data_IF_030036646614
#
_entry.id   IF_030036646614
#
_cell.length_a   1.000
_cell.length_b   1.000
_cell.length_c   1.000
_cell.angle_alpha   90.00
_cell.angle_beta   90.00
_cell.angle_gamma   90.00
#
_symmetry.space_group_name_H-M   'P 1'
#
loop_
_entity.id
_entity.type
_entity.pdbx_description
1 polymer ?
#
# COMPACT_ATOMS: atom_id res chain seq x y z
N UNK A 1 -20.52 0.19 -23.23
CA UNK A 1 -20.85 1.82 -22.56
C UNK A 1 -21.76 1.73 -21.37
N UNK A 2 -21.05 2.56 -20.72
CA UNK A 2 -21.39 1.99 -18.83
C UNK A 2 -21.96 3.88 -18.99
N UNK A 3 -23.09 3.47 -18.15
CA UNK A 3 -23.79 4.22 -18.16
C UNK A 3 -22.96 4.68 -16.80
N UNK A 4 -22.63 5.19 -16.46
CA UNK A 4 -21.67 6.03 -14.66
C UNK A 4 -22.61 6.23 -13.84
N UNK A 5 -22.94 5.63 -12.98
CA UNK A 5 -23.36 5.59 -11.87
C UNK A 5 -23.06 7.30 -11.81
N UNK A 6 -24.11 8.10 -11.43
CA UNK A 6 -23.97 9.67 -10.69
C UNK A 6 -23.92 9.47 -9.15
N UNK A 7 -22.79 9.65 -8.52
CA UNK A 7 -23.05 9.63 -7.32
C UNK A 7 -22.95 10.82 -6.68
N UNK A 8 -24.16 10.94 -5.46
CA UNK A 8 -24.36 12.19 -4.56
C UNK A 8 -23.76 11.93 -3.35
N UNK A 9 -23.57 12.81 -2.88
CA UNK A 9 -23.18 12.97 -1.28
C UNK A 9 -23.68 13.71 -0.29
N UNK A 10 -23.88 13.78 0.74
CA UNK A 10 -24.75 14.48 1.75
C UNK A 10 -23.88 14.19 3.18
N UNK A 11 -23.78 15.27 4.27
CA UNK A 11 -22.90 15.55 4.80
C UNK A 11 -23.22 14.79 6.20
N UNK A 12 -23.10 13.83 6.54
CA UNK A 12 -23.49 13.41 8.28
C UNK A 12 -23.50 14.12 8.84
N UNK A 13 -24.30 13.85 10.37
CA UNK A 13 -24.56 14.71 11.40
C UNK A 13 -23.47 14.29 12.55
N UNK A 14 -22.38 14.22 13.25
CA UNK A 14 -21.24 14.24 13.64
C UNK A 14 -21.78 13.45 15.35
N UNK A 15 -23.08 14.29 15.65
CA UNK A 15 -23.21 13.97 17.16
C UNK A 15 -24.00 13.15 17.70
N UNK A 16 -24.14 12.13 16.29
CA UNK A 16 -25.42 11.06 17.16
C UNK A 16 -24.66 9.71 16.35
N UNK A 17 -24.89 8.71 17.14
CA UNK A 17 -24.05 7.31 17.42
C UNK A 17 -25.09 6.11 16.20
N UNK A 18 -25.72 6.70 15.23
CA UNK A 18 -26.67 6.83 13.89
C UNK A 18 -26.50 6.08 13.41
N UNK A 19 -26.93 4.94 13.36
CA UNK A 19 -27.49 4.18 12.35
C UNK A 19 -28.97 3.47 12.53
N UNK A 20 -29.03 3.96 13.23
CA UNK A 20 -30.58 3.50 13.43
C UNK A 20 -32.12 4.35 12.74
N UNK A 21 -31.57 5.52 12.69
CA UNK A 21 -32.60 6.32 12.18
C UNK A 21 -32.05 6.94 10.92
N UNK A 22 -31.67 6.35 9.94
CA UNK A 22 -31.21 6.90 8.64
C UNK A 22 -32.22 6.86 7.64
N UNK A 23 -32.56 7.68 6.90
CA UNK A 23 -33.41 8.02 5.93
C UNK A 23 -33.34 8.74 5.04
N UNK A 24 -32.80 8.72 3.79
CA UNK A 24 -32.43 9.19 2.59
C UNK A 24 -32.61 10.27 2.14
N UNK A 25 -34.37 10.71 2.59
CA UNK A 25 -35.11 11.99 1.55
C UNK A 25 -35.01 12.78 2.84
N UNK A 26 -34.52 12.64 3.78
CA UNK A 26 -34.41 13.66 5.22
C UNK A 26 -32.68 14.78 4.50
N UNK A 27 -31.75 13.83 3.89
CA UNK A 27 -31.04 14.52 3.58
C UNK A 27 -30.69 15.60 2.23
N UNK A 28 -29.77 16.44 2.35
CA UNK A 28 -29.70 17.56 1.16
C UNK A 28 -28.23 16.85 0.18
N UNK A 29 -28.18 16.29 -0.76
CA UNK A 29 -28.20 15.63 -1.94
C UNK A 29 -27.29 16.30 -2.61
N UNK A 30 -25.87 16.14 -3.02
CA UNK A 30 -25.30 17.06 -3.45
C UNK A 30 -24.50 16.19 -4.83
N UNK A 31 -24.33 16.32 -6.36
CA UNK A 31 -24.17 15.41 -7.38
C UNK A 31 -21.98 15.48 -6.48
N UNK A 32 -21.46 14.58 -7.17
CA UNK A 32 -20.17 15.01 -6.89
C UNK A 32 -19.74 13.91 -7.86
N UNK A 33 -18.40 13.88 -8.28
CA UNK A 33 -17.51 13.47 -9.90
C UNK A 33 -17.01 12.14 -9.16
N UNK A 34 -16.90 10.63 -8.92
CA UNK A 34 -16.43 9.70 -8.95
C UNK A 34 -15.13 9.54 -9.78
N UNK A 35 -14.07 9.08 -9.26
CA UNK A 35 -13.53 8.74 -8.11
C UNK A 35 -12.82 9.81 -7.53
N UNK A 36 -12.89 10.83 -7.63
CA UNK A 36 -12.54 12.31 -6.68
C UNK A 36 -13.55 12.23 -5.46
N UNK A 37 -12.74 12.27 -4.30
CA UNK A 37 -13.41 12.41 -2.99
C UNK A 37 -14.48 13.67 -3.08
N UNK A 38 -15.71 13.53 -2.31
CA UNK A 38 -16.22 14.71 -2.24
C UNK A 38 -15.56 16.10 -1.98
N UNK A 39 -16.36 17.25 -2.15
CA UNK A 39 -15.74 18.23 -1.47
C UNK A 39 -16.18 18.60 0.14
N UNK A 40 -15.52 18.34 1.14
CA UNK A 40 -15.91 18.09 2.48
C UNK A 40 -15.34 19.71 3.33
N UNK A 41 -16.21 19.55 4.32
CA UNK A 41 -15.55 20.91 5.42
C UNK A 41 -14.36 20.12 6.34
N UNK A 42 -13.57 21.13 6.41
CA UNK A 42 -12.42 20.14 6.77
C UNK A 42 -12.38 19.81 8.58
N UNK A 43 -13.94 19.99 9.03
CA UNK A 43 -14.41 19.47 10.11
C UNK A 43 -14.98 18.10 9.63
N UNK A 44 -15.16 18.17 8.83
CA UNK A 44 -16.46 16.95 8.42
C UNK A 44 -15.77 15.36 8.76
N UNK A 45 -16.42 14.39 9.45
CA UNK A 45 -15.72 13.21 9.82
C UNK A 45 -16.41 12.29 9.60
N UNK A 46 -17.95 12.48 8.90
CA UNK A 46 -18.62 11.39 8.26
C UNK A 46 -19.41 11.78 7.03
N UNK A 47 -19.78 11.25 6.15
CA UNK A 47 -20.58 11.68 4.77
C UNK A 47 -20.93 10.06 4.20
N UNK A 48 -22.48 11.23 3.69
CA UNK A 48 -22.96 9.61 3.04
C UNK A 48 -22.72 9.79 1.84
N UNK A 49 -22.36 8.95 0.98
CA UNK A 49 -22.73 8.82 -0.69
C UNK A 49 -23.38 7.74 -0.99
N UNK A 50 -24.27 8.18 -2.09
CA UNK A 50 -25.53 7.75 -2.54
C UNK A 50 -25.16 7.44 -3.81
N UNK A 51 -25.69 6.38 -5.03
CA UNK A 51 -25.81 5.75 -6.28
C UNK A 51 -27.48 5.26 -6.09
N UNK A 52 -28.15 5.63 -7.60
CA UNK A 52 -29.20 4.44 -8.07
C UNK A 52 -28.91 3.79 -8.67
N UNK A 53 -28.95 2.11 -7.91
CA UNK A 53 -28.90 1.06 -8.87
C UNK A 53 -29.86 1.04 -9.78
N UNK A 54 -29.13 0.99 -11.07
CA UNK A 54 -30.05 1.30 -12.53
C UNK A 54 -30.44 -0.77 -12.39
N UNK A 55 -32.15 -0.21 -13.16
CA UNK A 55 -32.77 -1.34 -14.21
C UNK A 55 -31.97 -2.04 -14.71
N UNK A 56 -31.34 -3.07 -13.89
CA UNK A 56 -30.70 -4.21 -15.14
C UNK A 56 -30.41 -5.32 -15.05
N UNK A 57 -30.78 -6.68 -15.82
CA UNK A 57 -30.86 -7.62 -15.27
C UNK A 57 -29.23 -8.11 -14.67
N UNK A 58 -27.95 -7.34 -15.11
CA UNK A 58 -26.83 -7.29 -14.84
C UNK A 58 -26.04 -7.64 -12.91
N UNK A 59 -27.42 -6.28 -12.83
CA UNK A 59 -27.70 -6.68 -11.42
C UNK A 59 -28.22 -7.17 -10.08
N UNK A 60 -28.78 -8.16 -10.67
CA UNK A 60 -29.88 -9.15 -9.98
C UNK A 60 -29.40 -9.66 -9.39
N UNK A 61 -27.89 -10.28 -9.42
CA UNK A 61 -27.11 -11.37 -8.52
C UNK A 61 -25.64 -10.56 -8.25
N UNK A 62 -25.86 -9.23 -8.21
CA UNK A 62 -24.96 -8.16 -8.06
C UNK A 62 -24.20 -8.17 -6.57
N UNK A 63 -23.31 -8.10 -6.56
CA UNK A 63 -22.44 -7.88 -5.32
C UNK A 63 -21.82 -6.38 -4.93
N UNK A 64 -21.91 -5.89 -4.33
CA UNK A 64 -21.14 -4.34 -3.99
C UNK A 64 -20.03 -5.03 -3.45
N UNK A 65 -18.59 -4.63 -4.31
CA UNK A 65 -17.29 -4.67 -3.96
C UNK A 65 -17.09 -3.01 -4.09
N UNK A 66 -16.04 -2.72 -2.62
CA UNK A 66 -15.20 -1.09 -2.49
C UNK A 66 -14.21 -1.22 -1.88
N UNK A 67 -12.96 -0.31 -1.88
CA UNK A 67 -12.17 -0.58 -0.70
C UNK A 67 -12.24 0.62 0.10
N UNK A 68 -11.76 0.40 1.20
CA UNK A 68 -11.72 1.87 2.19
C UNK A 68 -10.70 1.77 3.03
N UNK A 69 -9.95 2.94 3.35
CA UNK A 69 -8.63 2.89 4.18
C UNK A 69 -8.70 3.60 5.42
N UNK A 70 -8.53 3.11 6.99
CA UNK A 70 -8.76 3.55 7.86
C UNK A 70 -10.31 4.44 7.62
N UNK A 71 -11.38 3.59 7.96
CA UNK A 71 -12.78 4.30 8.03
C UNK A 71 -13.65 3.14 8.41
N UNK A 72 -14.65 3.41 9.64
CA UNK A 72 -16.13 2.60 9.47
C UNK A 72 -17.19 3.18 8.57
N UNK A 73 -17.66 1.81 8.09
CA UNK A 73 -18.49 1.96 7.39
C UNK A 73 -20.07 1.45 7.48
N UNK A 74 -20.94 2.17 7.06
CA UNK A 74 -22.39 1.03 7.40
C UNK A 74 -22.98 1.25 5.77
N UNK A 75 -23.44 0.49 5.14
CA UNK A 75 -24.23 -0.04 4.08
C UNK A 75 -25.88 0.05 3.95
N UNK A 76 -26.31 1.12 3.06
CA UNK A 76 -28.12 0.80 3.37
C UNK A 76 -28.34 0.72 1.82
N UNK A 77 -29.50 -0.09 2.01
CA UNK A 77 -30.05 -0.26 0.83
C UNK A 77 -31.49 0.17 0.63
N UNK A 78 -31.84 1.73 0.27
CA UNK A 78 -32.98 2.60 0.31
C UNK A 78 -32.58 2.97 2.07
N UNK A 79 -33.58 2.92 3.33
CA UNK A 79 -33.49 2.96 4.10
C UNK A 79 -33.08 1.88 5.27
N UNK A 80 -32.70 0.26 4.64
CA UNK A 80 -32.51 -0.97 5.26
C UNK A 80 -31.00 -1.45 5.29
N UNK A 81 -30.84 -1.44 6.46
CA UNK A 81 -29.21 -1.74 6.52
C UNK A 81 -28.49 -3.01 6.48
N UNK A 82 -28.06 -2.91 5.45
CA UNK A 82 -27.36 -4.24 5.05
C UNK A 82 -26.17 -4.98 5.34
N UNK A 83 -25.04 -3.82 5.97
CA UNK A 83 -23.99 -4.41 6.22
C UNK A 83 -23.48 -3.13 6.95
N UNK A 84 -22.37 -3.38 7.65
CA UNK A 84 -21.58 -2.52 8.79
C UNK A 84 -20.69 -3.31 9.16
N UNK A 85 -19.38 -2.30 9.39
CA UNK A 85 -17.79 -2.71 9.53
C UNK A 85 -17.23 -1.16 10.40
N UNK A 86 -16.33 -1.95 11.24
CA UNK A 86 -15.81 -0.97 12.17
C UNK A 86 -16.07 -0.54 13.43
N UNK A 87 -15.49 -0.04 14.47
CA UNK A 87 -15.97 0.40 15.53
C UNK A 87 -16.94 1.27 16.25
N UNK A 88 -18.34 1.93 15.41
CA UNK A 88 -19.03 2.70 15.70
C UNK A 88 -19.26 3.17 17.61
N UNK A 89 -18.53 2.48 18.23
CA UNK A 89 -18.55 3.04 19.48
C UNK A 89 -17.97 4.22 19.92
N UNK A 90 -16.75 4.29 18.92
CA UNK A 90 -16.24 5.54 18.88
C UNK A 90 -14.87 5.53 20.11
N UNK A 91 -14.56 4.40 20.44
CA UNK A 91 -13.68 3.84 21.51
C UNK A 91 -11.82 3.38 21.00
N UNK A 92 -12.56 2.72 19.42
CA UNK A 92 -11.39 2.26 19.05
C UNK A 92 -11.45 3.09 17.61
N UNK A 93 -10.18 3.73 17.11
CA UNK A 93 -9.92 4.31 15.63
C UNK A 93 -10.27 3.21 14.67
N UNK A 94 -10.84 2.87 13.75
CA UNK A 94 -10.89 1.40 12.89
C UNK A 94 -9.66 2.07 11.49
N UNK A 95 -8.79 0.96 11.35
CA UNK A 95 -6.98 1.30 11.07
C UNK A 95 -6.72 -0.03 10.12
N UNK A 96 -6.67 0.58 9.16
CA UNK A 96 -6.16 -0.41 7.75
C UNK A 96 -6.75 -0.46 6.49
N UNK A 97 -6.55 -1.02 5.50
CA UNK A 97 -7.05 -1.18 4.25
C UNK A 97 -7.63 -2.63 4.57
N UNK A 98 -8.99 -2.25 3.90
CA UNK A 98 -9.82 -3.39 3.94
C UNK A 98 -10.69 -3.03 2.60
N UNK A 99 -11.31 -4.63 2.09
CA UNK A 99 -12.33 -4.66 0.96
C UNK A 99 -13.52 -5.11 1.56
N UNK A 100 -14.45 -4.37 1.24
CA UNK A 100 -15.91 -4.43 1.64
C UNK A 100 -16.39 -5.55 0.53
N UNK A 101 -17.30 -6.57 0.85
CA UNK A 101 -17.69 -7.38 -0.16
C UNK A 101 -19.59 -7.70 0.48
N UNK A 102 -19.84 -6.58 0.18
CA UNK A 102 -21.72 -6.79 0.70
C UNK A 102 -22.31 -7.60 -0.55
N UNK A 103 -23.16 -8.35 -0.37
CA UNK A 103 -23.91 -9.18 -1.29
C UNK A 103 -25.44 -8.33 -1.50
N UNK A 104 -25.99 -7.87 -2.41
CA UNK A 104 -26.95 -7.30 -3.11
C UNK A 104 -28.18 -8.44 -3.56
N UNK A 105 -28.82 -7.70 -2.69
CA UNK A 105 -30.11 -8.78 -3.23
C UNK A 105 -30.53 -8.83 -4.37
N UNK A 106 -31.70 -9.93 -4.58
CA UNK A 106 -31.79 -9.61 -6.34
C UNK A 106 -33.15 -8.34 -6.25
N UNK A 107 -33.35 -7.99 -5.16
CA UNK A 107 -34.45 -6.71 -5.03
C UNK A 107 -33.62 -5.07 -5.38
N UNK A 108 -32.04 -5.08 -5.34
CA UNK A 108 -31.34 -4.24 -5.30
C UNK A 108 -31.52 -3.21 -6.55
N UNK A 109 -31.93 -4.02 -8.00
CA UNK A 109 -32.10 -3.50 -8.96
C UNK A 109 -33.44 -2.13 -9.09
N UNK A 110 -32.93 -0.58 -9.26
CA UNK A 110 -33.87 0.50 -8.88
C UNK A 110 -33.93 0.93 -7.72
N UNK A 111 -33.07 0.50 -6.46
CA UNK A 111 -32.91 1.11 -5.49
C UNK A 111 -32.17 1.97 -5.40
N UNK A 112 -31.97 2.56 -3.89
CA UNK A 112 -30.86 3.66 -3.84
C UNK A 112 -30.15 2.75 -3.21
N UNK A 113 -28.50 2.58 -3.19
CA UNK A 113 -27.48 2.38 -2.57
C UNK A 113 -27.09 3.49 -1.85
N UNK A 114 -27.07 3.50 -0.12
CA UNK A 114 -26.23 4.66 0.65
C UNK A 114 -24.93 3.67 1.08
N UNK A 115 -24.00 4.62 1.22
CA UNK A 115 -22.71 3.89 2.05
C UNK A 115 -22.44 5.44 3.25
N UNK A 116 -22.69 5.04 4.08
CA UNK A 116 -22.17 6.02 5.55
C UNK A 116 -20.25 5.58 5.69
N UNK A 117 -19.93 6.48 5.66
CA UNK A 117 -18.32 6.90 5.58
C UNK A 117 -17.88 7.94 6.65
N UNK A 118 -17.42 7.17 7.72
CA UNK A 118 -16.55 7.72 9.17
C UNK A 118 -15.49 7.24 9.22
N UNK A 119 -14.79 8.80 9.46
CA UNK A 119 -13.07 8.61 9.83
C UNK A 119 -12.80 9.79 11.10
N UNK A 120 -11.84 9.54 11.38
CA UNK A 120 -11.29 10.44 12.52
C UNK A 120 -10.29 11.05 11.66
N UNK A 121 -9.15 10.62 10.38
CA UNK A 121 -8.55 10.98 9.64
C UNK A 121 -9.67 11.37 8.50
N UNK A 122 -9.71 13.27 8.77
CA UNK A 122 -10.02 14.12 7.54
C UNK A 122 -10.02 13.85 6.19
N UNK A 123 -8.58 13.40 6.05
CA UNK A 123 -8.42 13.01 4.49
C UNK A 123 -8.37 11.54 4.05
N UNK A 124 -9.11 10.91 4.39
CA UNK A 124 -9.83 9.76 4.06
C UNK A 124 -11.01 9.59 4.22
N UNK A 125 -11.73 10.65 4.77
CA UNK A 125 -12.98 10.48 5.59
C UNK A 125 -14.09 11.00 3.44
N UNK A 126 -14.64 9.83 3.36
CA UNK A 126 -15.55 9.71 1.75
C UNK A 126 -14.60 9.66 0.76
N UNK A 127 -13.57 8.70 1.15
CA UNK A 127 -12.79 8.59 -0.20
C UNK A 127 -13.06 6.58 0.11
N UNK A 128 -13.10 6.26 -1.68
CA UNK A 128 -13.86 4.94 -1.82
C UNK A 128 -12.65 4.57 -3.01
N UNK A 129 -11.97 3.36 -2.99
CA UNK A 129 -11.49 2.82 -4.09
C UNK A 129 -12.41 1.79 -4.70
N UNK A 130 -11.84 1.37 -5.69
CA UNK A 130 -12.29 0.22 -6.66
C UNK A 130 -14.07 0.13 -6.07
N UNK A 131 -15.15 1.32 -6.33
CA UNK A 131 -16.34 1.09 -6.35
C UNK A 131 -17.07 0.11 -7.78
N UNK A 132 -17.56 -0.74 -7.22
CA UNK A 132 -17.90 -2.00 -8.33
C UNK A 132 -19.24 -2.59 -7.98
N UNK A 133 -20.22 -2.80 -8.94
CA UNK A 133 -21.13 -4.07 -8.24
C UNK A 133 -21.07 -5.12 -9.47
N UNK A 134 -20.51 -5.94 -8.93
CA UNK A 134 -20.13 -7.22 -9.93
C UNK A 134 -20.54 -8.53 -9.30
N UNK A 135 -20.46 -9.52 -10.17
CA UNK A 135 -21.10 -10.80 -10.22
C UNK A 135 -20.14 -11.48 -9.12
N UNK A 136 -19.91 -12.55 -8.48
CA UNK A 136 -19.59 -13.31 -7.52
C UNK A 136 -18.13 -13.86 -8.08
N UNK A 137 -18.40 -14.39 -9.30
CA UNK A 137 -17.28 -14.81 -10.41
C UNK A 137 -16.36 -13.69 -10.54
N UNK A 138 -17.10 -12.39 -11.47
CA UNK A 138 -15.97 -11.91 -11.63
C UNK A 138 -15.27 -11.08 -10.36
N UNK A 139 -16.03 -10.84 -9.31
CA UNK A 139 -15.41 -10.42 -7.98
C UNK A 139 -14.28 -11.47 -7.64
N UNK A 140 -14.13 -12.85 -7.51
CA UNK A 140 -13.23 -13.67 -7.34
C UNK A 140 -11.81 -13.58 -8.33
N UNK A 141 -12.37 -13.31 -9.64
CA UNK A 141 -11.86 -13.16 -10.45
C UNK A 141 -10.39 -12.33 -10.34
N UNK A 142 -11.41 -10.47 -10.45
CA UNK A 142 -10.58 -9.64 -10.06
C UNK A 142 -9.18 -9.20 -8.94
N UNK A 143 -10.00 -10.53 -7.74
CA UNK A 143 -9.06 -10.09 -6.71
C UNK A 143 -8.17 -11.23 -6.37
N UNK A 144 -8.30 -12.05 -6.84
CA UNK A 144 -7.59 -13.24 -7.63
C UNK A 144 -5.96 -13.03 -8.53
N UNK A 145 -6.29 -12.08 -9.14
CA UNK A 145 -5.62 -11.56 -10.45
C UNK A 145 -4.73 -10.56 -9.28
N UNK A 146 -5.50 -9.34 -8.69
CA UNK A 146 -4.41 -8.67 -7.94
C UNK A 146 -3.54 -9.04 -6.84
N UNK A 147 -4.19 -9.91 -6.32
CA UNK A 147 -3.45 -10.42 -5.15
C UNK A 147 -2.22 -11.84 -5.61
N UNK A 148 -2.88 -12.43 -7.11
CA UNK A 148 -1.80 -13.07 -7.61
C UNK A 148 -0.24 -12.65 -8.02
N UNK A 149 -0.16 -10.99 -7.91
CA UNK A 149 0.99 -10.44 -8.38
C UNK A 149 1.61 -10.21 -7.51
N UNK A 150 0.82 -9.93 -6.16
CA UNK A 150 1.96 -9.41 -4.82
C UNK A 150 2.27 -11.01 -4.14
N UNK A 151 1.34 -12.28 -4.37
CA UNK A 151 1.33 -13.43 -3.73
C UNK A 151 2.68 -14.10 -4.70
N UNK A 152 2.77 -13.75 -5.89
CA UNK A 152 3.73 -14.28 -6.84
C UNK A 152 5.21 -13.48 -6.36
N UNK A 153 5.19 -12.21 -6.16
CA UNK A 153 6.76 -11.42 -5.73
C UNK A 153 6.95 -11.74 -4.49
N UNK A 154 5.81 -12.36 -3.43
CA UNK A 154 6.57 -12.60 -2.18
C UNK A 154 7.09 -14.28 -2.26
N UNK A 155 6.28 -15.23 -3.52
CA UNK A 155 6.84 -16.66 -3.28
C UNK A 155 8.55 -16.19 -3.94
N UNK A 156 8.73 -15.48 -4.82
CA UNK A 156 10.55 -14.64 -5.67
C UNK A 156 10.97 -14.72 -4.51
N UNK A 157 10.59 -13.61 -3.41
CA UNK A 157 11.25 -12.82 -2.40
C UNK A 157 11.93 -14.11 -1.90
N UNK A 158 11.05 -15.12 -1.10
CA UNK A 158 10.96 -16.15 -0.09
C UNK A 158 11.77 -17.14 -0.67
N UNK A 159 12.30 -17.56 -1.98
CA UNK A 159 13.05 -18.40 -2.58
C UNK A 159 14.02 -17.78 -2.82
N UNK A 160 14.48 -16.64 -2.85
CA UNK A 160 15.26 -15.73 -3.12
C UNK A 160 16.27 -15.63 -1.82
N UNK A 161 15.02 -15.32 -0.53
CA UNK A 161 15.76 -15.50 0.82
C UNK A 161 16.42 -17.10 1.08
N UNK A 162 16.42 -17.81 0.85
CA UNK A 162 16.28 -19.40 0.92
C UNK A 162 17.32 -19.93 0.53
N UNK A 163 17.57 -18.92 -0.97
CA UNK A 163 18.39 -19.58 -2.28
C UNK A 163 19.69 -18.54 -1.33
N UNK A 164 19.51 -17.45 -0.99
CA UNK A 164 20.83 -16.52 -0.36
C UNK A 164 21.41 -17.41 1.12
N UNK A 165 20.20 -18.01 1.87
CA UNK A 165 20.63 -18.43 3.02
C UNK A 165 21.31 -19.71 3.16
N UNK A 166 21.45 -21.03 2.07
CA UNK A 166 21.65 -21.95 2.02
C UNK A 166 23.09 -21.32 1.37
N UNK A 167 23.16 -20.22 0.54
CA UNK A 167 25.18 -20.09 -0.16
C UNK A 167 25.44 -19.51 1.04
N UNK A 168 25.39 -18.55 1.84
CA UNK A 168 25.53 -18.37 3.01
C UNK A 168 25.90 -19.32 4.13
N UNK A 169 25.42 -20.60 4.09
CA UNK A 169 25.79 -21.37 4.99
C UNK A 169 27.02 -22.26 4.93
N UNK A 170 26.21 -22.17 3.49
CA UNK A 170 27.46 -23.36 2.65
C UNK A 170 28.43 -23.14 2.56
N UNK A 171 29.24 -21.39 2.21
CA UNK A 171 30.35 -20.86 1.67
C UNK A 171 30.87 -20.35 3.33
N UNK A 172 30.68 -20.86 4.66
CA UNK A 172 30.29 -19.70 5.66
C UNK A 172 31.83 -18.80 6.76
N UNK A 173 32.91 -19.61 5.79
CA UNK A 173 34.15 -18.84 6.49
C UNK A 173 35.44 -17.68 5.80
N UNK A 174 34.89 -17.90 4.29
CA UNK A 174 36.04 -16.85 3.51
C UNK A 174 35.49 -15.97 3.19
N UNK A 175 34.30 -15.17 2.75
CA UNK A 175 33.49 -14.17 2.27
C UNK A 175 33.59 -12.69 2.78
N UNK A 176 34.50 -11.85 1.60
CA UNK A 176 34.91 -10.53 1.69
C UNK A 176 33.15 -9.83 1.57
N UNK A 177 32.60 -10.54 1.10
CA UNK A 177 30.95 -10.28 0.81
C UNK A 177 29.97 -11.02 1.57
N UNK A 178 30.35 -11.27 2.88
CA UNK A 178 29.66 -12.12 4.03
C UNK A 178 28.31 -10.91 4.09
N UNK A 179 28.84 -9.74 4.18
CA UNK A 179 27.77 -8.83 4.79
C UNK A 179 27.09 -7.95 3.89
N UNK A 180 26.99 -8.08 2.12
CA UNK A 180 26.35 -7.71 1.61
C UNK A 180 25.23 -8.72 1.20
N UNK A 181 25.65 -10.30 0.97
CA UNK A 181 24.76 -11.05 0.79
C UNK A 181 23.32 -11.06 2.56
N UNK A 182 24.10 -10.72 3.57
CA UNK A 182 23.10 -10.82 4.84
C UNK A 182 22.13 -9.53 4.47
N UNK A 183 22.90 -8.16 4.48
CA UNK A 183 22.04 -6.99 4.06
C UNK A 183 20.72 -7.32 2.90
N UNK A 184 21.45 -8.10 1.67
CA UNK A 184 20.43 -8.26 1.10
C UNK A 184 19.21 -9.03 0.70
N UNK A 185 19.63 -10.59 2.43
CA UNK A 185 18.52 -11.20 2.53
C UNK A 185 17.64 -10.54 3.33
N UNK A 186 18.17 -9.21 4.32
CA UNK A 186 17.39 -8.67 5.03
C UNK A 186 16.44 -7.70 4.46
N UNK A 187 17.13 -6.82 3.21
CA UNK A 187 16.32 -6.53 2.19
C UNK A 187 14.83 -7.21 2.06
N UNK A 188 15.39 -8.62 0.92
CA UNK A 188 14.40 -9.26 0.56
C UNK A 188 13.33 -9.60 1.92
N UNK A 189 13.80 -9.64 2.99
CA UNK A 189 12.66 -10.22 4.11
C UNK A 189 11.65 -9.10 4.41
N UNK A 190 12.20 -7.62 4.32
CA UNK A 190 11.49 -6.39 4.28
C UNK A 190 10.57 -6.28 3.33
N UNK A 191 11.70 -6.28 2.08
CA UNK A 191 10.44 -6.39 0.77
C UNK A 191 9.24 -7.35 0.60
N UNK A 192 9.51 -8.54 1.42
CA UNK A 192 8.35 -9.46 1.17
C UNK A 192 7.43 -9.04 2.56
N UNK A 193 7.72 -8.60 3.54
CA UNK A 193 6.59 -7.95 4.49
C UNK A 193 5.90 -6.54 4.27
N UNK A 194 6.79 -6.04 3.17
CA UNK A 194 6.03 -5.16 2.12
C UNK A 194 4.76 -5.42 1.50
N UNK A 195 5.07 -6.67 0.79
CA UNK A 195 4.53 -6.87 -0.37
C UNK A 195 3.16 -8.23 0.87
N UNK A 196 3.36 -8.61 1.59
CA UNK A 196 2.64 -9.33 2.54
C UNK A 196 1.75 -8.53 3.10
N UNK A 197 1.74 -6.71 3.47
CA UNK A 197 0.80 -6.03 3.32
C UNK A 197 -0.24 -5.27 2.93
N UNK A 198 0.51 -5.47 1.44
CA UNK A 198 -0.55 -5.14 0.27
C UNK A 198 -1.58 -6.11 -0.48
N UNK A 199 -1.51 -7.40 -0.07
CA UNK A 199 -2.54 -8.43 -0.48
C UNK A 199 -3.25 -8.27 0.67
N UNK A 200 -4.51 -9.08 -0.48
CA UNK A 200 -6.08 -8.67 0.47
C UNK A 200 -5.89 -10.32 1.42
N UNK A 201 -5.01 -10.91 0.56
CA UNK A 201 -4.95 -12.60 1.38
C UNK A 201 -5.18 -12.88 2.61
N UNK A 202 -3.78 -12.06 3.39
CA UNK A 202 -3.58 -12.04 4.35
C UNK A 202 -4.47 -11.26 5.86
N UNK A 203 -4.75 -10.22 5.00
CA UNK A 203 -6.16 -9.98 6.08
C UNK A 203 -6.90 -10.80 6.38
N UNK A 204 -7.70 -11.38 4.82
CA UNK A 204 -8.99 -12.39 5.07
C UNK A 204 -8.85 -13.88 5.48
N UNK A 205 -7.53 -14.71 5.87
CA UNK A 205 -6.82 -15.49 6.15
C UNK A 205 -7.04 -15.20 7.63
N UNK A 206 -6.19 -14.20 8.24
CA UNK A 206 -6.07 -14.23 9.62
C UNK A 206 -6.58 -13.10 10.47
N UNK A 207 -7.33 -12.00 9.80
CA UNK A 207 -8.14 -10.94 10.01
C UNK A 207 -6.77 -10.07 10.38
N UNK A 208 -7.26 -9.22 11.23
CA UNK A 208 -6.15 -7.98 11.84
C UNK A 208 -5.56 -7.13 10.93
N UNK A 209 -6.81 -6.36 9.95
CA UNK A 209 -6.43 -5.69 8.73
C UNK A 209 -5.51 -4.21 9.21
N UNK A 210 -5.66 -3.71 10.50
CA UNK A 210 -4.52 -2.91 10.96
C UNK A 210 -2.99 -3.32 10.95
N UNK A 211 -3.00 -4.52 11.72
CA UNK A 211 -1.80 -5.30 11.64
C UNK A 211 -1.32 -4.87 10.06
N UNK A 212 -1.37 -5.15 9.31
CA UNK A 212 -1.10 -5.47 8.00
C UNK A 212 -0.79 -4.78 7.47
N UNK A 213 -1.92 -3.17 7.55
CA UNK A 213 -1.64 -2.03 7.33
C UNK A 213 -0.22 -1.44 8.26
N UNK A 214 -0.16 -1.50 8.77
CA UNK A 214 1.18 -0.95 9.89
C UNK A 214 2.21 -1.44 9.30
N UNK A 215 2.18 -2.83 9.35
CA UNK A 215 3.46 -3.68 8.73
C UNK A 215 3.68 -3.54 7.57
N UNK A 216 2.91 -2.99 6.56
CA UNK A 216 3.50 -2.37 5.00
C UNK A 216 4.24 -1.38 4.94
N UNK A 217 3.03 -0.18 6.15
CA UNK A 217 4.07 1.43 6.40
C UNK A 217 5.37 1.44 6.98
N UNK A 218 5.26 0.39 8.05
CA UNK A 218 6.90 0.63 8.40
C UNK A 218 7.76 -0.23 7.64
N UNK A 219 7.69 -1.05 6.66
CA UNK A 219 8.72 -1.95 5.40
C UNK A 219 8.84 -0.31 4.92
N UNK A 220 8.11 0.48 4.56
CA UNK A 220 8.43 1.73 3.50
C UNK A 220 9.45 2.24 3.83
N UNK A 221 9.63 2.78 5.19
CA UNK A 221 10.37 3.43 5.81
C UNK A 221 12.11 2.46 6.98
N UNK A 222 11.82 1.44 6.45
CA UNK A 222 12.74 0.21 6.48
C UNK A 222 13.34 0.27 5.31
N UNK A 223 12.89 -0.15 4.11
CA UNK A 223 13.18 -0.25 2.73
C UNK A 223 14.52 0.19 2.57
N UNK A 224 14.57 2.16 2.84
CA UNK A 224 15.81 2.87 2.41
C UNK A 224 17.03 2.35 3.46
N UNK A 225 16.63 2.12 4.63
CA UNK A 225 17.73 2.04 5.63
C UNK A 225 18.67 0.41 4.97
N UNK A 226 17.71 -0.58 4.73
CA UNK A 226 18.23 -2.09 3.94
C UNK A 226 19.08 -2.15 2.51
N UNK A 227 18.60 -0.92 1.86
CA UNK A 227 19.28 -0.42 0.45
C UNK A 227 20.76 0.32 1.01
N UNK A 228 20.64 1.46 2.16
CA UNK A 228 22.20 2.10 2.25
C UNK A 228 23.15 0.75 3.02
N UNK A 229 22.16 -0.53 3.52
CA UNK A 229 23.02 -0.84 4.45
C UNK A 229 23.96 -2.18 3.06
N UNK A 230 23.11 -2.03 2.09
CA UNK A 230 23.96 -2.98 0.80
C UNK A 230 24.77 -2.02 0.05
N UNK A 231 24.02 -0.61 -0.49
CA UNK A 231 25.40 0.04 -0.80
C UNK A 231 26.39 0.26 -0.25
N UNK A 232 26.87 0.43 0.95
CA UNK A 232 27.52 0.65 2.13
C UNK A 232 28.99 -0.05 1.91
N UNK A 233 28.42 -1.32 1.69
CA UNK A 233 29.26 -2.55 1.48
C UNK A 233 29.73 -2.70 0.22
N UNK A 234 29.18 -1.93 -0.78
CA UNK A 234 29.58 -2.61 -2.30
C UNK A 234 30.22 -1.39 -3.08
N UNK A 235 29.86 -0.26 -2.21
CA UNK A 235 30.31 1.05 -2.76
C UNK A 235 31.78 1.51 -2.33
N UNK A 236 32.30 2.18 -3.27
CA UNK A 236 33.65 2.79 -3.04
C UNK A 236 34.13 3.60 -1.48
N UNK A 237 35.01 3.59 -0.73
CA UNK A 237 35.58 3.57 0.24
C UNK A 237 35.30 5.21 0.42
N UNK A 238 36.03 6.01 -0.27
CA UNK A 238 35.50 7.61 -0.51
C UNK A 238 33.98 8.00 0.01
N UNK A 239 32.59 7.01 -0.54
CA UNK A 239 31.56 7.58 -0.10
C UNK A 239 31.09 6.56 1.17
N UNK A 240 31.56 6.23 1.64
CA UNK A 240 31.39 5.22 3.02
C UNK A 240 30.79 6.33 4.03
N UNK A 241 31.05 7.72 4.05
CA UNK A 241 30.97 8.38 4.98
C UNK A 241 29.26 9.32 4.53
N UNK A 242 28.81 9.60 3.42
CA UNK A 242 27.67 9.83 2.69
C UNK A 242 26.90 8.84 2.55
N UNK A 243 27.13 7.51 2.44
CA UNK A 243 26.13 6.56 2.78
C UNK A 243 25.77 6.62 4.20
N UNK A 244 26.49 6.33 5.15
CA UNK A 244 26.53 6.44 6.57
C UNK A 244 25.74 7.33 6.96
N UNK A 245 25.78 8.54 6.91
CA UNK A 245 25.10 9.63 7.17
C UNK A 245 23.85 9.64 6.20
N UNK A 246 23.23 8.88 5.20
CA UNK A 246 21.76 8.42 4.99
C UNK A 246 21.67 7.48 5.76
N UNK A 247 22.35 6.42 5.93
CA UNK A 247 21.89 5.07 6.66
C UNK A 247 21.41 6.24 8.26
N UNK A 248 22.27 7.09 9.03
CA UNK A 248 21.52 7.34 10.40
C UNK A 248 20.77 8.37 10.31
N UNK A 249 20.09 8.94 8.96
CA UNK A 249 19.16 9.77 8.88
C UNK A 249 17.64 9.04 8.82
N UNK A 250 17.70 7.69 8.04
CA UNK A 250 16.77 7.29 7.96
C UNK A 250 16.65 5.73 9.07
N UNK A 251 17.88 5.80 9.92
CA UNK A 251 17.27 4.60 11.41
C UNK A 251 16.90 6.25 12.58
N UNK A 252 16.97 7.17 12.31
CA UNK A 252 16.61 8.01 13.05
C UNK A 252 15.08 8.19 13.04
N UNK A 253 15.06 8.91 11.71
CA UNK A 253 13.15 9.09 11.29
C UNK A 253 12.28 7.74 11.64
N UNK A 254 12.83 6.11 10.92
CA UNK A 254 12.33 5.26 11.09
C UNK A 254 11.58 4.90 12.56
N UNK A 255 12.97 5.23 13.57
CA UNK A 255 12.60 5.15 15.32
C UNK A 255 11.64 6.21 16.15
N UNK A 256 11.85 7.32 15.24
CA UNK A 256 11.06 8.24 15.40
C UNK A 256 9.52 8.17 15.39
N UNK A 257 9.28 7.90 14.06
CA UNK A 257 7.89 7.23 13.53
C UNK A 257 7.59 6.43 14.36
N UNK A 258 8.14 5.52 13.93
CA UNK A 258 7.07 4.36 14.71
C UNK A 258 7.47 4.55 15.92
N UNK A 259 7.90 5.57 17.11
CA UNK A 259 7.75 5.71 18.61
C UNK A 259 6.05 6.53 18.36
N UNK A 260 6.15 7.53 17.20
CA UNK A 260 5.22 8.47 17.29
C UNK A 260 4.04 7.27 17.13
N UNK A 261 4.10 6.46 16.22
CA UNK A 261 2.79 5.57 15.87
C UNK A 261 2.34 4.79 17.37
N UNK A 262 3.20 4.16 17.66
CA UNK A 262 2.94 3.33 18.84
C UNK A 262 2.43 4.57 20.14
N UNK A 263 1.94 5.98 20.24
CA UNK A 263 1.98 6.81 20.67
C UNK A 263 0.32 7.23 20.13
N UNK A 264 0.12 6.54 19.29
CA UNK A 264 -1.47 6.97 18.69
C UNK A 264 -1.22 8.03 17.58
N UNK A 265 -0.49 8.67 17.11
CA UNK A 265 -0.22 9.67 16.36
C UNK A 265 -0.40 9.77 14.88
N UNK A 266 -0.67 8.28 14.24
CA UNK A 266 -0.85 8.02 12.98
C UNK A 266 0.56 8.88 12.09
N UNK A 267 1.33 8.09 12.27
CA UNK A 267 2.96 9.30 12.34
C UNK A 267 3.69 8.55 10.98
N UNK A 268 3.26 7.51 10.78
CA UNK A 268 3.51 7.01 9.33
C UNK A 268 2.81 7.42 7.95
N UNK A 269 1.71 7.79 8.22
CA UNK A 269 0.97 8.53 6.91
C UNK A 269 1.31 9.95 6.95
N UNK A 270 0.85 10.28 8.05
CA UNK A 270 1.18 11.99 8.52
C UNK A 270 2.59 12.02 7.26
N UNK A 271 3.69 11.64 8.01
CA UNK A 271 5.31 11.76 7.60
C UNK A 271 5.38 11.23 6.57
N UNK A 272 4.33 10.13 5.40
CA UNK A 272 5.21 10.13 4.49
C UNK A 272 5.29 11.14 3.56
N UNK A 273 4.88 12.11 3.01
CA UNK A 273 4.80 13.20 1.93
C UNK A 273 6.01 13.66 2.29
N UNK A 274 6.29 14.39 3.17
CA UNK A 274 7.76 14.35 3.66
C UNK A 274 9.34 14.04 3.24
N UNK A 275 8.91 12.39 3.53
CA UNK A 275 9.69 11.46 3.87
C UNK A 275 9.76 11.20 2.21
N UNK A 276 9.06 11.02 1.31
CA UNK A 276 9.30 10.64 -0.22
C UNK A 276 10.16 12.04 -0.64
N UNK A 277 10.10 12.66 -0.53
CA UNK A 277 11.03 13.85 -0.95
C UNK A 277 12.53 13.69 -0.65
N UNK A 278 12.22 13.06 0.77
CA UNK A 278 13.76 12.96 1.18
C UNK A 278 14.25 11.30 0.90
N UNK A 279 13.64 10.22 0.87
CA UNK A 279 14.00 9.43 -0.08
C UNK A 279 14.61 9.39 -1.46
N UNK A 280 13.96 10.05 -1.84
CA UNK A 280 14.15 10.58 -3.64
C UNK A 280 15.56 10.89 -3.90
N UNK A 281 15.68 12.15 -2.70
CA UNK A 281 16.80 12.74 -2.73
C UNK A 281 18.19 11.67 -2.08
N UNK A 282 17.72 11.07 -1.26
CA UNK A 282 18.59 9.92 -0.84
C UNK A 282 18.78 9.35 -1.73
N UNK A 283 18.16 8.81 -2.66
CA UNK A 283 18.55 7.95 -3.73
C UNK A 283 19.46 8.21 -4.95
N UNK A 284 19.15 9.44 -5.21
CA UNK A 284 20.07 10.36 -6.13
C UNK A 284 21.56 10.03 -5.40
N UNK A 285 21.55 10.42 -4.34
CA UNK A 285 22.95 10.17 -3.14
C UNK A 285 23.46 9.11 -3.71
N UNK A 286 22.65 7.90 -3.60
CA UNK A 286 22.77 6.64 -3.62
C UNK A 286 23.33 6.24 -4.95
N UNK A 287 22.56 6.31 -5.80
CA UNK A 287 22.73 6.64 -7.17
C UNK A 287 24.10 6.99 -7.79
N UNK A 288 24.46 8.19 -6.94
CA UNK A 288 25.62 8.87 -8.00
C UNK A 288 26.53 8.13 -7.11
N UNK A 289 26.81 7.78 -5.79
CA UNK A 289 27.94 6.59 -5.11
C UNK A 289 28.23 5.72 -5.61
N UNK A 290 27.01 5.00 -6.49
CA UNK A 290 27.05 3.50 -6.83
C UNK A 290 27.78 3.73 -8.72
N UNK A 291 27.54 4.73 -9.14
CA UNK A 291 27.82 5.00 -10.67
C UNK A 291 29.33 5.89 -10.52
N UNK A 292 29.23 6.04 -9.43
CA UNK A 292 31.33 7.05 -9.39
C UNK A 292 32.10 5.33 -8.90
N UNK A 293 31.43 4.58 -8.30
CA UNK A 293 31.92 3.30 -7.57
C UNK A 293 32.23 2.21 -8.73
N UNK A 294 31.37 1.76 -9.92
CA UNK A 294 31.36 1.19 -10.62
C UNK A 294 32.82 1.52 -11.87
N UNK A 295 32.86 2.60 -11.78
CA UNK A 295 33.76 2.71 -13.10
C UNK A 295 35.38 2.34 -12.32
N UNK A 296 35.55 2.82 -10.68
CA UNK A 296 36.92 2.48 -10.02
C UNK A 296 36.88 1.48 -9.15
N UNK A 297 35.62 0.32 -8.92
CA UNK A 297 36.03 -0.38 -7.85
C UNK A 297 35.52 -1.88 -8.05
N UNK A 298 34.30 -1.60 -8.26
CA UNK A 298 33.16 -3.52 -8.28
C UNK A 298 32.43 -3.22 -9.08
N UNK A 299 32.37 -4.05 -10.05
CA UNK A 299 31.25 -4.66 -10.86
C UNK A 299 29.67 -4.26 -10.25
N UNK A 300 29.97 -5.01 -9.39
CA UNK A 300 28.19 -5.36 -8.88
C UNK A 300 27.90 -4.22 -8.33
N UNK A 301 28.85 -3.07 -8.37
CA UNK A 301 28.40 -1.75 -8.34
C UNK A 301 27.03 -1.08 -9.59
N UNK A 302 27.26 -1.69 -10.82
CA UNK A 302 26.52 -1.69 -12.32
C UNK A 302 25.45 -2.37 -11.69
N UNK A 303 25.40 -3.17 -11.21
CA UNK A 303 23.78 -4.56 -10.72
C UNK A 303 22.57 -3.11 -10.09
N UNK A 304 23.89 -2.97 -8.96
CA UNK A 304 22.60 -2.26 -7.86
C UNK A 304 22.52 -0.98 -7.99
N UNK A 305 23.06 -0.04 -9.13
CA UNK A 305 22.60 1.07 -10.15
C UNK A 305 21.67 1.04 -10.81
N UNK A 306 21.59 -0.11 -11.53
CA UNK A 306 20.35 -0.44 -12.51
C UNK A 306 19.22 -0.77 -11.32
N UNK A 307 19.29 -2.00 -10.17
CA UNK A 307 18.28 -1.98 -9.56
C UNK A 307 17.65 -0.59 -8.81
N UNK A 308 18.50 -0.02 -8.52
CA UNK A 308 18.43 0.90 -7.39
C UNK A 308 17.22 2.04 -8.31
N UNK A 309 18.27 2.44 -9.49
CA UNK A 309 17.21 3.60 -10.75
C UNK A 309 16.05 2.62 -11.11
N UNK A 310 15.49 1.46 -11.17
CA UNK A 310 14.21 1.35 -11.83
C UNK A 310 13.19 1.33 -9.70
N UNK A 311 13.82 0.94 -9.07
CA UNK A 311 13.17 1.23 -7.93
C UNK A 311 13.13 2.43 -7.51
N UNK A 312 13.44 3.72 -7.98
CA UNK A 312 13.57 4.84 -7.43
C UNK A 312 12.20 5.35 -8.49
N UNK A 313 12.15 4.78 -9.98
CA UNK A 313 11.40 5.67 -10.84
C UNK A 313 10.05 4.73 -10.56
N UNK A 314 9.87 3.66 -10.07
CA UNK A 314 8.29 3.14 -9.84
C UNK A 314 7.85 3.49 -8.63
N UNK A 315 9.13 3.79 -7.22
CA UNK A 315 8.57 4.48 -6.39
C UNK A 315 7.75 5.86 -6.78
N UNK A 316 8.47 6.73 -7.43
CA UNK A 316 7.86 7.79 -7.79
C UNK A 316 6.79 7.91 -8.72
N UNK A 317 6.75 6.53 -9.64
CA UNK A 317 5.18 6.33 -10.29
C UNK A 317 4.25 6.15 -9.31
N UNK A 318 4.38 5.17 -8.40
CA UNK A 318 3.74 4.79 -7.27
C UNK A 318 3.43 6.09 -6.30
N UNK A 319 4.32 7.13 -5.86
CA UNK A 319 3.81 8.41 -5.40
C UNK A 319 2.81 9.31 -6.25
N UNK A 320 3.11 9.29 -7.80
CA UNK A 320 1.87 10.18 -8.64
C UNK A 320 1.00 9.36 -8.40
N UNK A 321 1.00 8.02 -8.26
CA UNK A 321 -0.25 7.37 -8.81
C UNK A 321 -1.58 7.72 -7.12
N UNK A 322 -0.52 7.60 -6.17
CA UNK A 322 -1.25 7.81 -4.77
C UNK A 322 -2.04 8.91 -4.33
N UNK A 323 -0.99 10.26 -4.51
CA UNK A 323 -1.26 11.73 -4.32
C UNK A 323 -2.39 12.36 -5.63
N UNK A 324 -2.39 12.18 -7.15
CA UNK A 324 -2.36 12.35 -8.16
C UNK A 324 -3.86 11.65 -8.84
N UNK A 325 -4.01 10.49 -8.14
CA UNK A 325 -4.62 9.55 -9.40
C UNK A 325 -4.23 9.31 -10.66
N UNK A 326 -2.96 9.50 -10.99
CA UNK A 326 -2.74 9.36 -12.74
C UNK A 326 -2.70 8.91 -13.21
N UNK A 327 -2.79 7.60 -12.95
CA UNK A 327 -2.44 5.74 -13.54
C UNK A 327 -3.44 4.83 -12.65
N UNK A 328 -3.93 4.23 -13.23
CA UNK A 328 -4.49 2.60 -12.33
C UNK A 328 -3.60 1.69 -13.07
N UNK A 329 -2.73 1.02 -11.76
CA UNK A 329 -1.85 0.03 -11.55
C UNK A 329 -0.54 0.13 -10.34
N UNK A 330 -0.91 -0.14 -9.77
CA UNK A 330 0.25 -0.39 -8.17
C UNK A 330 1.23 -1.64 -8.84
N UNK A 331 0.85 -2.07 -9.95
CA UNK A 331 1.72 -3.46 -10.80
C UNK A 331 3.37 -3.11 -10.93
N UNK A 332 3.76 -2.04 -11.12
CA UNK A 332 5.15 -1.53 -11.57
C UNK A 332 5.94 -1.96 -10.07
N UNK A 333 5.86 -1.29 -9.12
CA UNK A 333 6.74 -1.54 -8.10
C UNK A 333 7.40 -3.30 -8.11
N UNK A 334 6.04 -3.79 -7.61
CA UNK A 334 6.29 -5.54 -7.52
C UNK A 334 7.02 -6.09 -8.49
N UNK A 335 7.38 -6.16 -9.45
CA UNK A 335 7.61 -6.83 -10.54
C UNK A 335 8.84 -6.00 -11.07
N UNK A 336 9.07 -4.94 -10.96
CA UNK A 336 10.55 -4.42 -11.71
C UNK A 336 11.34 -4.36 -10.15
N UNK A 337 10.84 -4.10 -8.87
CA UNK A 337 11.89 -4.47 -7.73
C UNK A 337 12.70 -6.13 -7.57
N UNK A 338 11.64 -6.83 -8.15
CA UNK A 338 12.33 -8.37 -7.99
C UNK A 338 13.36 -8.09 -9.58
N UNK A 339 13.17 -7.44 -10.54
CA UNK A 339 14.20 -7.28 -11.69
C UNK A 339 15.45 -6.47 -11.44
N UNK A 340 15.28 -6.24 -10.59
CA UNK A 340 16.02 -5.18 -9.72
C UNK A 340 17.58 -5.44 -8.76
N UNK A 341 16.74 -6.72 -8.46
CA UNK A 341 17.40 -7.47 -7.10
C UNK A 341 18.13 -8.79 -7.80
N UNK A 342 17.31 -9.40 -8.40
CA UNK A 342 17.78 -10.63 -9.21
C UNK A 342 19.25 -10.49 -9.77
N UNK A 343 19.37 -9.40 -10.81
CA UNK A 343 20.79 -9.33 -11.56
C UNK A 343 22.22 -9.45 -10.53
N UNK A 344 21.75 -8.51 -9.49
CA UNK A 344 22.73 -8.12 -8.68
C UNK A 344 22.77 -9.54 -7.54
N UNK A 345 22.00 -10.02 -7.20
CA UNK A 345 22.26 -11.52 -6.51
C UNK A 345 23.12 -12.46 -7.72
N UNK A 346 22.59 -12.64 -8.77
CA UNK A 346 23.21 -13.62 -9.84
C UNK A 346 24.76 -12.71 -10.09
N UNK A 347 24.70 -11.78 -10.09
CA UNK A 347 26.26 -11.05 -10.75
C UNK A 347 26.76 -11.53 -8.85
N UNK A 348 26.36 -11.28 -7.75
CA UNK A 348 27.46 -11.55 -6.51
C UNK A 348 27.91 -13.48 -6.68
N UNK A 349 26.91 -14.51 -6.84
CA UNK A 349 26.78 -15.27 -7.49
C UNK A 349 27.85 -16.06 -8.01
N UNK A 350 28.15 -15.31 -9.21
CA UNK A 350 28.86 -15.61 -10.07
C UNK A 350 30.43 -15.16 -10.30
N UNK A 351 30.36 -14.06 -9.07
CA UNK A 351 31.30 -13.58 -9.14
C UNK A 351 32.37 -14.49 -7.94
N UNK A 352 31.48 -15.26 -7.09
CA UNK A 352 32.01 -16.18 -5.94
C UNK A 352 32.25 -17.27 -6.68
N UNK A 353 31.89 -18.00 -7.85
CA UNK A 353 31.92 -19.27 -8.27
C UNK A 353 33.71 -19.24 -9.42
N UNK A 354 34.30 -18.15 -10.16
CA UNK A 354 35.52 -17.78 -9.87
C UNK A 354 36.35 -17.55 -8.96
#
# INVERSE_FOLDING_TARGET
PDRQLSPTYALADTTSPLLRDFHADALDWQPYDYPVPPPLPTDASAVYLSWEIPYSSQFMDGNLLFTTTNQDIAVYLDDDLLYRYGDWSGRTETRGRTIHYVPLDNKAAGRRLTILLHSTDMRRCGSIDDFEIETTAQFMKNISFADAIYTSALSIALAMIAFLSLNLSWRALQDLHRRAHIYLIVCLAAFALWTTGNTTLFPRIFGMPALWWELHLSMIYALPICWALVVREIAAPQYHASVKNILHIFVGIFAAVTLAEIIGRNAYENVLPFYNILLFTSYLILIHALLRSHWAYHPACRYATFGLIAFAALSLFDVLHWEFHLFTGILSMVVFSIYAIVPLILHLIRTQMM
#
